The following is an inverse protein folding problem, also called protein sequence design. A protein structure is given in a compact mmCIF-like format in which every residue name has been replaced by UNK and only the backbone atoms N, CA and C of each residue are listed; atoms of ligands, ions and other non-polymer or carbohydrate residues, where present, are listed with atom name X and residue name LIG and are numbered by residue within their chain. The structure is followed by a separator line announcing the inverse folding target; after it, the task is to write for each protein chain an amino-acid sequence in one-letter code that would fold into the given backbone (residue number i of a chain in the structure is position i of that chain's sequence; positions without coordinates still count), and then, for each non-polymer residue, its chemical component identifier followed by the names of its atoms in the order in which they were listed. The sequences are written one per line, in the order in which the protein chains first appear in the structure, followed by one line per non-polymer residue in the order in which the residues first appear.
data_IF_437246955188
#
_entry.id   IF_437246955188
#
_cell.length_a   1.000
_cell.length_b   1.000
_cell.length_c   1.000
_cell.angle_alpha   90.00
_cell.angle_beta   90.00
_cell.angle_gamma   90.00
#
_symmetry.space_group_name_H-M   'P 1'
#
loop_
_entity.id
_entity.type
_entity.pdbx_description
1 polymer ?
#
# COMPACT_ATOMS: atom_id res chain seq x y z
N UNK A 1 -7.98 -13.63 -3.60
CA UNK A 1 -8.51 -14.43 -2.02
C UNK A 1 -9.53 -15.65 -2.58
N UNK A 2 -9.68 -17.00 -2.77
CA UNK A 2 -10.39 -17.66 -2.91
C UNK A 2 -11.47 -17.87 -1.75
N UNK A 3 -12.89 -17.70 -1.99
CA UNK A 3 -13.25 -17.94 -1.09
C UNK A 3 -14.71 -18.96 -1.22
N UNK A 4 -14.33 -20.15 -2.67
CA UNK A 4 -15.07 -21.14 -2.64
C UNK A 4 -15.75 -21.89 -1.88
N UNK A 5 -14.80 -22.17 -0.93
CA UNK A 5 -14.63 -22.89 0.41
C UNK A 5 -15.27 -22.61 1.58
N UNK A 6 -16.55 -21.58 1.57
CA UNK A 6 -16.87 -20.97 2.17
C UNK A 6 -19.07 -21.02 2.01
N UNK A 7 -19.59 -20.84 3.07
CA UNK A 7 -21.15 -20.98 2.93
C UNK A 7 -21.54 -19.44 2.46
N UNK A 8 -22.66 -19.09 2.18
CA UNK A 8 -23.05 -18.01 1.56
C UNK A 8 -23.16 -16.88 2.77
N UNK A 9 -23.01 -17.03 4.03
CA UNK A 9 -23.15 -16.46 5.32
C UNK A 9 -21.73 -16.02 5.55
N UNK A 10 -20.75 -16.40 5.37
CA UNK A 10 -19.21 -16.59 5.65
C UNK A 10 -18.38 -16.15 4.47
N UNK A 11 -19.41 -15.88 3.52
CA UNK A 11 -18.45 -15.38 2.35
C UNK A 11 -19.18 -13.71 2.54
N UNK A 12 -20.56 -13.16 2.90
CA UNK A 12 -20.85 -12.23 3.26
C UNK A 12 -20.10 -11.60 4.50
N UNK A 13 -20.11 -12.20 5.76
CA UNK A 13 -18.85 -11.96 6.58
C UNK A 13 -17.92 -11.12 6.32
N UNK A 14 -16.90 -11.79 5.17
CA UNK A 14 -15.17 -12.40 5.14
C UNK A 14 -15.41 -10.71 3.77
N UNK A 15 -16.54 -10.67 2.79
CA UNK A 15 -16.63 -9.01 1.64
C UNK A 15 -16.34 -8.40 3.18
N UNK A 16 -17.09 -7.97 4.16
CA UNK A 16 -17.40 -6.94 4.68
C UNK A 16 -15.69 -6.40 5.68
N UNK A 17 -15.23 -7.86 6.19
CA UNK A 17 -14.03 -7.99 6.73
C UNK A 17 -12.95 -7.15 5.55
N UNK A 18 -12.91 -7.39 4.96
CA UNK A 18 -12.02 -7.06 3.29
C UNK A 18 -12.22 -5.48 3.40
N UNK A 19 -13.54 -5.46 3.13
CA UNK A 19 -13.79 -3.66 2.93
C UNK A 19 -12.97 -2.80 3.98
N UNK A 20 -13.51 -3.29 5.28
CA UNK A 20 -12.89 -2.80 6.58
C UNK A 20 -11.43 -2.85 6.38
N UNK A 21 -11.01 -4.22 6.23
CA UNK A 21 -9.24 -3.95 6.13
C UNK A 21 -8.74 -2.95 5.01
N UNK A 22 -9.49 -2.85 3.50
CA UNK A 22 -9.02 -2.01 2.52
C UNK A 22 -9.16 -0.71 3.27
N UNK A 23 -9.99 -0.05 3.52
CA UNK A 23 -10.21 1.40 4.12
C UNK A 23 -9.11 1.42 5.50
N UNK A 24 -8.64 1.12 6.27
CA UNK A 24 -7.53 0.68 7.24
C UNK A 24 -6.09 0.63 6.85
N UNK A 25 -6.02 -0.36 5.90
CA UNK A 25 -4.80 -0.01 4.70
C UNK A 25 -4.66 0.95 4.03
N UNK A 26 -5.48 1.80 3.63
CA UNK A 26 -5.70 3.31 2.71
C UNK A 26 -5.01 3.87 3.69
N UNK A 27 -5.86 4.26 5.42
CA UNK A 27 -5.85 5.20 5.85
C UNK A 27 -3.94 4.68 6.09
N UNK A 28 -3.71 3.66 6.57
CA UNK A 28 -2.10 3.57 6.99
C UNK A 28 -1.06 3.92 5.70
N UNK A 29 -1.82 3.84 4.64
CA UNK A 29 -0.79 4.01 3.64
C UNK A 29 -0.85 5.79 3.66
N UNK A 30 -1.90 6.49 3.74
CA UNK A 30 -1.74 8.01 4.03
C UNK A 30 -0.65 8.49 4.93
N UNK A 31 -1.11 8.12 5.89
CA UNK A 31 -0.32 8.21 7.14
C UNK A 31 1.29 8.32 6.82
N UNK A 32 1.97 6.99 6.34
CA UNK A 32 2.63 6.66 5.98
C UNK A 32 3.45 7.45 4.85
N UNK A 33 2.97 8.14 3.46
CA UNK A 33 2.81 9.37 2.88
C UNK A 33 3.74 10.25 3.63
N UNK A 34 2.25 10.99 4.55
CA UNK A 34 2.54 12.19 5.57
C UNK A 34 3.77 12.39 6.20
N UNK A 35 4.08 11.36 6.77
CA UNK A 35 4.98 11.36 7.65
C UNK A 35 6.36 11.41 6.76
N UNK A 36 6.61 10.39 5.99
CA UNK A 36 7.94 10.26 4.67
C UNK A 36 7.94 11.52 4.22
N UNK A 37 7.00 12.24 3.55
CA UNK A 37 7.53 13.36 2.64
C UNK A 37 7.34 14.50 3.67
N UNK A 38 7.31 14.06 5.02
CA UNK A 38 7.11 15.68 5.83
C UNK A 38 8.49 15.25 6.15
N UNK A 39 9.05 14.18 6.66
CA UNK A 39 10.49 13.77 6.86
C UNK A 39 11.68 14.34 5.64
N UNK A 40 11.33 13.81 4.69
CA UNK A 40 12.31 14.18 3.54
C UNK A 40 12.44 15.62 2.96
N UNK A 41 11.34 16.27 3.31
CA UNK A 41 10.89 17.62 2.25
C UNK A 41 11.16 19.16 3.83
N UNK A 42 10.61 19.20 4.69
CA UNK A 42 10.33 19.83 5.38
C UNK A 42 11.57 20.19 6.38
N UNK A 43 12.51 21.06 6.17
CA UNK A 43 13.76 20.99 6.27
C UNK A 43 14.13 22.43 6.87
N UNK A 44 13.30 23.51 6.20
CA UNK A 44 13.41 24.61 6.68
C UNK A 44 12.07 25.18 8.25
N UNK A 45 12.87 25.39 9.21
CA UNK A 45 11.69 25.53 10.16
C UNK A 45 11.88 27.13 10.83
N UNK A 46 12.30 28.24 9.66
CA UNK A 46 11.97 29.37 9.70
C UNK A 46 10.97 30.29 10.06
N UNK A 47 9.75 29.53 9.03
CA UNK A 47 8.71 29.48 8.66
C UNK A 47 7.40 28.84 9.41
N UNK A 48 6.06 29.17 9.65
CA UNK A 48 4.98 28.28 9.36
C UNK A 48 4.46 27.72 8.52
N UNK A 49 4.74 28.40 7.68
CA UNK A 49 3.79 27.80 5.74
C UNK A 49 5.52 27.10 5.37
N UNK A 50 4.93 26.50 4.53
CA UNK A 50 6.00 25.73 3.56
C UNK A 50 6.80 26.81 2.10
N UNK A 51 7.66 26.36 2.07
CA UNK A 51 8.47 27.28 1.22
C UNK A 51 7.98 26.42 0.05
N UNK A 52 7.85 27.39 -1.43
CA UNK A 52 7.77 26.91 -2.77
C UNK A 52 8.42 25.45 -3.17
N UNK A 53 10.07 25.33 -2.45
CA UNK A 53 10.56 24.31 -2.37
C UNK A 53 10.23 23.00 -1.83
N UNK A 54 9.59 23.73 -0.95
CA UNK A 54 8.88 22.02 -0.33
C UNK A 54 8.09 21.78 -0.50
N UNK A 55 6.77 22.65 -1.26
CA UNK A 55 5.97 22.41 -1.80
C UNK A 55 6.10 21.81 -2.71
N UNK A 56 6.85 21.80 -3.86
CA UNK A 56 7.36 20.85 -5.07
C UNK A 56 7.47 19.66 -4.75
N UNK A 57 9.25 19.85 -3.69
CA UNK A 57 9.49 18.08 -3.32
C UNK A 57 8.10 17.32 -2.81
N UNK A 58 7.36 17.81 -1.30
CA UNK A 58 6.09 16.81 -0.81
C UNK A 58 5.05 16.54 -1.84
N UNK A 59 4.63 17.18 -3.28
CA UNK A 59 4.41 16.70 -4.67
C UNK A 59 4.93 15.81 -5.14
N UNK A 60 6.35 15.94 -5.52
CA UNK A 60 7.16 15.31 -6.03
C UNK A 60 7.60 14.16 -5.41
N UNK A 61 7.51 13.93 -4.06
CA UNK A 61 7.65 12.62 -2.76
C UNK A 61 6.27 11.96 -2.74
N UNK A 62 5.20 12.25 -2.93
CA UNK A 62 3.81 11.94 -2.98
C UNK A 62 4.00 10.70 -4.21
N UNK A 63 3.87 11.30 -5.72
CA UNK A 63 3.74 11.29 -6.69
C UNK A 63 4.80 9.79 -6.67
N UNK A 64 5.78 10.07 -5.99
CA UNK A 64 7.24 9.15 -6.48
C UNK A 64 6.73 7.77 -5.08
N UNK A 65 6.13 8.04 -4.36
CA UNK A 65 5.79 6.86 -3.54
C UNK A 65 5.09 5.92 -3.73
N UNK A 66 3.67 6.84 -4.28
CA UNK A 66 2.48 5.90 -5.10
C UNK A 66 2.68 4.93 -6.23
N UNK A 67 3.84 5.89 -7.09
CA UNK A 67 3.91 5.08 -8.42
C UNK A 67 5.00 3.97 -7.54
N UNK A 68 5.88 4.06 -6.79
CA UNK A 68 6.46 3.35 -6.20
C UNK A 68 6.05 2.02 -5.48
N UNK A 69 4.97 2.21 -4.61
CA UNK A 69 4.01 1.36 -4.17
C UNK A 69 3.15 0.37 -4.92
N UNK A 70 2.58 1.13 -6.14
CA UNK A 70 1.75 0.64 -7.14
C UNK A 70 3.08 -1.22 -7.67
N UNK A 71 4.21 -0.50 -7.84
CA UNK A 71 5.37 -1.16 -8.82
C UNK A 71 5.83 -2.53 -7.84
N UNK A 72 5.48 -2.02 -6.55
CA UNK A 72 6.15 -2.85 -5.68
C UNK A 72 5.31 -3.69 -5.52
N UNK A 73 4.05 -3.70 -5.21
CA UNK A 73 2.78 -4.47 -5.03
C UNK A 73 2.15 -5.31 -6.71
N UNK A 74 2.15 -4.67 -7.66
CA UNK A 74 2.76 -5.73 -8.85
C UNK A 74 3.68 -7.12 -8.79
N UNK A 75 4.98 -6.31 -8.73
CA UNK A 75 6.25 -7.13 -8.80
C UNK A 75 5.92 -8.76 -7.29
N UNK A 76 5.11 -8.40 -5.56
CA UNK A 76 4.98 -8.67 -4.93
C UNK A 76 4.22 -10.00 -5.49
N UNK A 77 2.72 -9.54 -6.02
CA UNK A 77 1.51 -10.29 -6.44
C UNK A 77 2.11 -11.26 -7.94
N UNK A 78 3.36 -11.28 -8.35
CA UNK A 78 3.80 -11.89 -9.33
C UNK A 78 4.78 -12.79 -8.62
N UNK A 79 5.65 -12.48 -7.78
CA UNK A 79 6.34 -13.54 -6.95
C UNK A 79 5.46 -14.43 -6.26
N UNK A 80 4.75 -13.72 -5.28
CA UNK A 80 3.92 -14.87 -4.90
C UNK A 80 2.76 -15.84 -5.67
N UNK A 81 2.55 -15.38 -6.39
CA UNK A 81 2.36 -16.47 -7.69
C UNK A 81 2.87 -17.81 -8.11
N UNK A 82 4.36 -17.25 -8.24
CA UNK A 82 5.09 -17.78 -8.90
C UNK A 82 5.52 -18.66 -7.38
N UNK A 83 6.15 -18.85 -6.50
CA UNK A 83 6.07 -19.13 -4.73
C UNK A 83 4.86 -20.77 -4.96
N UNK A 84 3.52 -19.84 -4.95
CA UNK A 84 2.56 -20.98 -4.99
C UNK A 84 2.06 -22.02 -5.98
N UNK A 85 2.85 -21.20 -7.26
CA UNK A 85 3.02 -22.77 -7.92
C UNK A 85 3.83 -23.74 -7.77
N UNK A 86 5.42 -23.15 -7.55
CA UNK A 86 6.54 -23.92 -7.15
C UNK A 86 6.10 -25.05 -5.72
N UNK A 87 5.29 -24.33 -4.71
CA UNK A 87 4.45 -25.28 -3.52
C UNK A 87 3.78 -25.75 -4.35
N UNK A 88 2.65 -26.50 -5.24
CA UNK A 88 2.44 -27.18 -5.62
C UNK A 88 3.36 -28.33 -6.94
N UNK A 89 4.23 -28.10 -7.11
CA UNK A 89 5.20 -29.16 -7.80
C UNK A 89 5.30 -30.80 -6.41
N UNK A 90 5.00 -31.54 -6.86
CA UNK A 90 5.24 -32.99 -5.65
C UNK A 90 6.59 -32.70 -5.67
N UNK A 91 7.40 -33.31 -4.69
CA UNK A 91 8.55 -33.81 -4.77
C UNK A 91 8.97 -35.32 -5.51
N UNK A 92 10.04 -35.01 -6.32
CA UNK A 92 10.21 -35.87 -7.10
C UNK A 92 10.65 -37.44 -5.95
#
# INVERSE_FOLDING_TARGET
MDFSAFNSAEQAHMNKIIEKKQMQDFLRLYANIVERCFASCCNDFTSKALSSKEETCVMSCTEKFLKHSERVGSRFAELNADAMAAAQKPPS
#
